data_IF_662368438770
#
_entry.id   IF_662368438770
#
_cell.length_a   1.000
_cell.length_b   1.000
_cell.length_c   1.000
_cell.angle_alpha   90.00
_cell.angle_beta   90.00
_cell.angle_gamma   90.00
#
_symmetry.space_group_name_H-M   'P 1'
#
loop_
_entity.id
_entity.type
_entity.pdbx_description
1 polymer ?
#
# COMPACT_ATOMS: atom_id res chain seq x y z
N UNK A 1 1.29 -4.01 -1.00
CA UNK A 1 1.73 -3.30 -1.96
C UNK A 1 1.28 -1.50 -1.66
N UNK A 2 2.25 -0.80 -1.43
CA UNK A 2 2.71 0.51 -0.74
C UNK A 2 2.50 0.35 1.04
N UNK A 3 1.77 0.81 1.54
CA UNK A 3 0.96 0.62 2.90
C UNK A 3 0.56 -0.71 3.39
N UNK A 4 -0.76 -1.41 2.08
CA UNK A 4 -1.39 -2.81 1.99
C UNK A 4 -0.77 -3.87 2.43
N UNK A 5 -1.03 -5.24 2.97
CA UNK A 5 -0.55 -6.16 2.36
C UNK A 5 -1.75 -7.11 2.27
N UNK A 6 -1.40 -8.42 1.65
CA UNK A 6 -2.72 -9.43 1.62
C UNK A 6 -2.26 -10.58 1.88
N UNK A 7 -2.64 -11.34 2.60
CA UNK A 7 -2.88 -13.23 2.90
C UNK A 7 -3.88 -13.70 1.39
N UNK A 8 -3.28 -14.42 0.27
CA UNK A 8 -3.82 -14.37 -0.58
C UNK A 8 -4.68 -15.65 -0.33
N UNK A 9 -6.06 -15.56 -0.54
CA UNK A 9 -7.19 -16.74 0.21
C UNK A 9 -7.42 -17.29 -1.04
N UNK A 10 -7.97 -16.72 -2.37
CA UNK A 10 -8.49 -16.94 -3.46
C UNK A 10 -8.06 -16.24 -4.80
N UNK A 11 -7.64 -16.61 -5.63
CA UNK A 11 -7.26 -15.98 -7.16
C UNK A 11 -8.38 -16.54 -8.17
N UNK A 12 -8.60 -15.17 -9.14
CA UNK A 12 -9.75 -15.19 -10.24
C UNK A 12 -8.59 -14.74 -11.31
N UNK A 13 -9.37 -15.55 -11.96
CA UNK A 13 -8.34 -14.64 -13.74
C UNK A 13 -9.60 -13.94 -14.05
N UNK A 14 -9.74 -13.50 -15.06
CA UNK A 14 -10.31 -12.38 -15.88
C UNK A 14 -12.00 -12.64 -16.37
N UNK A 15 -11.89 -13.83 -16.41
CA UNK A 15 -13.31 -14.83 -16.92
C UNK A 15 -14.31 -14.81 -15.27
N UNK A 16 -13.76 -14.77 -14.54
CA UNK A 16 -14.17 -14.85 -12.64
C UNK A 16 -13.87 -16.75 -12.27
N UNK A 17 -12.73 -17.01 -13.42
CA UNK A 17 -12.80 -18.53 -13.04
C UNK A 17 -11.67 -18.25 -11.21
N UNK A 18 -11.37 -20.24 -10.51
CA UNK A 18 -11.07 -19.67 -9.46
C UNK A 18 -9.51 -20.11 -10.02
N UNK A 19 -8.52 -19.90 -9.98
CA UNK A 19 -7.32 -20.42 -10.55
C UNK A 19 -5.90 -20.34 -9.68
N UNK A 20 -4.93 -21.96 -9.54
CA UNK A 20 -4.49 -21.82 -8.42
C UNK A 20 -2.63 -20.87 -8.36
N UNK A 21 -2.32 -20.93 -9.67
CA UNK A 21 -1.24 -20.04 -9.72
C UNK A 21 -1.75 -19.50 -10.92
N UNK A 22 -0.44 -18.02 -10.67
CA UNK A 22 -0.64 -16.44 -12.11
C UNK A 22 0.77 -17.07 -12.53
N UNK A 23 0.86 -16.89 -13.87
CA UNK A 23 1.77 -16.71 -14.73
C UNK A 23 1.93 -15.45 -14.82
N UNK A 24 3.36 -15.10 -15.47
CA UNK A 24 3.45 -14.05 -16.25
C UNK A 24 2.81 -13.35 -16.57
N UNK A 25 2.49 -12.48 -17.00
CA UNK A 25 1.34 -11.01 -17.73
C UNK A 25 0.29 -11.69 -17.19
N UNK A 26 -0.32 -12.34 -16.46
CA UNK A 26 -1.93 -13.22 -16.29
C UNK A 26 -2.20 -11.68 -15.58
N UNK A 27 -3.82 -11.63 -15.99
CA UNK A 27 -4.69 -10.51 -14.77
C UNK A 27 -5.39 -11.31 -13.97
N UNK A 28 -5.08 -11.31 -13.04
CA UNK A 28 -5.62 -12.20 -11.97
C UNK A 28 -6.37 -10.69 -10.52
N UNK A 29 -7.35 -11.60 -10.05
CA UNK A 29 -8.18 -10.66 -9.40
C UNK A 29 -7.39 -11.62 -7.78
N UNK A 30 -6.87 -10.75 -6.78
CA UNK A 30 -6.19 -11.60 -5.72
C UNK A 30 -7.80 -11.05 -4.15
N UNK A 31 -7.96 -12.07 -3.92
CA UNK A 31 -8.51 -12.03 -2.38
C UNK A 31 -8.03 -12.19 -1.12
N UNK A 32 -8.50 -11.49 -0.34
CA UNK A 32 -7.68 -11.33 1.30
C UNK A 32 -6.65 -10.53 1.23
N UNK A 33 -7.12 -9.24 0.87
CA UNK A 33 -6.42 -7.59 1.30
C UNK A 33 -6.59 -7.52 2.60
N UNK A 34 -5.98 -6.97 3.57
CA UNK A 34 -6.51 -6.48 5.02
C UNK A 34 -6.84 -5.01 4.86
N UNK A 35 -5.91 -4.32 3.37
CA UNK A 35 -6.08 -3.12 3.04
C UNK A 35 -6.23 -2.74 1.34
N UNK A 36 -6.90 -2.05 0.95
CA UNK A 36 -6.54 -2.15 -0.55
C UNK A 36 -5.82 -1.63 -0.78
N UNK A 37 -4.45 -1.37 -1.87
CA UNK A 37 -3.42 -0.88 -2.05
C UNK A 37 -3.95 -0.40 -3.36
N UNK A 38 -3.21 1.02 -3.32
CA UNK A 38 -3.33 2.02 -4.62
C UNK A 38 -3.38 1.52 -5.90
N UNK A 39 -3.96 2.13 -6.79
CA UNK A 39 -3.82 1.82 -8.35
C UNK A 39 -2.54 2.15 -8.89
N UNK A 40 -2.07 1.11 -9.16
CA UNK A 40 -0.76 0.94 -10.30
C UNK A 40 0.76 1.02 -9.20
N UNK A 41 0.31 0.65 -7.95
CA UNK A 41 1.03 0.11 -6.84
C UNK A 41 2.08 -1.00 -7.24
N UNK A 42 2.71 -1.07 -7.06
CA UNK A 42 3.87 -2.10 -7.05
C UNK A 42 3.58 -3.62 -6.02
N UNK A 43 3.15 -4.92 -6.44
CA UNK A 43 3.43 -5.57 -5.32
C UNK A 43 4.21 -6.97 -5.19
N UNK A 44 4.65 -6.95 -4.43
CA UNK A 44 6.23 -7.61 -3.78
C UNK A 44 5.78 -9.18 -2.92
N UNK A 45 5.99 -9.56 -3.22
CA UNK A 45 5.59 -11.07 -2.09
C UNK A 45 6.61 -11.27 -1.33
N UNK A 46 6.60 -11.59 0.11
CA UNK A 46 6.98 -11.80 1.55
C UNK A 46 6.93 -13.13 1.81
N UNK A 47 8.00 -13.77 2.22
CA UNK A 47 8.24 -14.94 2.97
C UNK A 47 7.09 -15.27 3.52
N UNK A 48 6.82 -14.50 4.66
CA UNK A 48 5.83 -14.03 5.98
C UNK A 48 5.04 -13.48 6.57
N UNK A 49 4.18 -13.73 7.17
CA UNK A 49 3.39 -12.58 7.50
C UNK A 49 3.83 -11.53 8.61
N UNK A 50 4.88 -12.20 9.59
CA UNK A 50 5.50 -11.16 10.42
C UNK A 50 6.43 -10.19 9.41
N UNK A 51 6.91 -10.48 8.10
CA UNK A 51 7.78 -9.47 7.48
C UNK A 51 6.86 -8.77 7.02
N UNK A 52 5.97 -8.98 6.33
CA UNK A 52 4.76 -8.26 5.95
C UNK A 52 4.45 -6.91 6.72
N UNK A 53 3.97 -6.99 7.85
CA UNK A 53 3.30 -6.59 9.35
C UNK A 53 4.73 -5.64 9.57
N UNK A 54 5.91 -5.93 9.44
CA UNK A 54 7.25 -5.13 9.75
C UNK A 54 7.23 -4.17 8.62
N UNK A 55 7.42 -4.42 7.30
CA UNK A 55 7.24 -3.48 6.16
C UNK A 55 6.43 -2.69 6.20
N UNK A 56 5.06 -2.90 6.16
CA UNK A 56 3.88 -2.33 6.29
C UNK A 56 4.41 -1.03 7.23
N UNK A 57 4.20 -1.04 8.78
CA UNK A 57 4.62 -0.46 9.67
C UNK A 57 5.76 0.57 9.63
N UNK A 58 7.20 0.02 8.93
CA UNK A 58 8.04 1.03 8.55
C UNK A 58 7.46 1.79 7.54
N UNK A 59 7.02 1.80 6.56
CA UNK A 59 6.14 2.51 5.36
C UNK A 59 5.13 3.28 5.74
N UNK A 60 4.14 2.78 7.00
CA UNK A 60 3.02 3.99 7.38
C UNK A 60 3.92 5.21 8.28
N UNK A 61 4.76 4.57 8.97
CA UNK A 61 5.78 5.67 9.66
C UNK A 61 6.34 6.42 9.01
N UNK A 62 7.23 6.26 7.55
CA UNK A 62 7.52 7.16 6.63
C UNK A 62 6.29 7.75 6.55
N UNK A 63 5.33 7.31 5.49
CA UNK A 63 4.62 8.45 5.29
C UNK A 63 3.73 9.47 6.20
N UNK A 64 4.06 8.70 7.70
CA UNK A 64 3.52 9.76 8.58
C UNK A 64 4.19 10.73 8.81
N UNK A 65 5.41 10.64 8.87
CA UNK A 65 6.56 11.61 9.19
C UNK A 65 6.81 12.55 7.73
N UNK A 66 7.07 12.10 6.72
CA UNK A 66 6.58 12.72 5.24
C UNK A 66 5.31 14.04 5.67
N UNK A 67 4.09 13.51 5.77
CA UNK A 67 3.03 14.17 5.79
C UNK A 67 3.09 15.15 7.30
N UNK A 68 3.55 15.09 8.42
CA UNK A 68 4.04 15.72 9.75
C UNK A 68 4.78 17.18 9.15
N UNK A 69 5.81 16.59 8.48
CA UNK A 69 6.67 17.74 7.54
C UNK A 69 6.04 18.70 6.71
N UNK A 70 5.14 18.29 5.71
CA UNK A 70 4.66 19.16 4.68
C UNK A 70 3.55 19.93 5.56
N UNK A 71 3.17 19.38 6.66
CA UNK A 71 1.75 19.98 7.64
C UNK A 71 2.68 21.20 8.11
N UNK A 72 3.90 21.18 8.78
CA UNK A 72 4.83 22.08 9.40
C UNK A 72 5.08 23.25 8.75
N UNK A 73 5.48 22.60 7.21
CA UNK A 73 5.94 23.78 6.05
C UNK A 73 4.30 24.53 5.75
N UNK A 74 2.82 23.78 5.71
CA UNK A 74 1.91 25.04 5.57
C UNK A 74 1.72 25.80 6.91
N UNK A 75 1.82 25.25 7.94
CA UNK A 75 1.54 26.45 8.83
C UNK A 75 2.37 27.16 8.85
N UNK A 76 3.96 26.82 8.68
CA UNK A 76 4.74 28.47 8.59
C UNK A 76 4.55 28.98 7.49
N UNK A 77 4.00 28.80 6.36
CA UNK A 77 3.88 29.82 5.06
C UNK A 77 2.27 30.85 5.39
N UNK A 78 1.35 29.79 5.85
CA UNK A 78 0.33 30.82 6.45
C UNK A 78 0.70 31.38 7.94
N UNK A 79 1.50 31.67 8.71
CA UNK A 79 1.91 32.34 9.46
C UNK A 79 2.31 33.59 8.99
N UNK A 80 3.12 33.55 8.21
CA UNK A 80 3.97 34.68 7.47
C UNK A 80 3.12 35.18 6.50
N UNK A 81 2.01 34.93 6.11
CA UNK A 81 0.81 35.60 5.16
C UNK A 81 0.07 36.53 6.04
N UNK A 82 -0.21 35.40 7.96
CA UNK A 82 -0.95 36.44 8.37
C UNK A 82 -0.06 37.72 9.40
N UNK A 83 0.98 37.41 9.32
CA UNK A 83 2.20 38.62 9.85
C UNK A 83 2.60 39.62 9.22
N UNK A 84 1.77 39.92 7.67
CA UNK A 84 2.31 40.81 7.05
C UNK A 84 1.19 41.23 6.90
#
# INVERSE_FOLDING_TARGET
SGTAWAKVRAMFDHAGTPVQEARLSDAVQIIGWRELPDAGDEIIEVEDEHRANVVTKYRHSLQAKEKAITALEIVEKRQEEHNK
#
